data_IF_357880434102
#
_entry.id   IF_357880434102
#
_cell.length_a   1.000
_cell.length_b   1.000
_cell.length_c   1.000
_cell.angle_alpha   90.00
_cell.angle_beta   90.00
_cell.angle_gamma   90.00
#
_symmetry.space_group_name_H-M   'P 1'
#
loop_
_entity.id
_entity.type
_entity.pdbx_description
1 polymer ?
#
# COMPACT_ATOMS: atom_id res chain seq x y z
N UNK A 1 -30.21 -29.75 -44.46
CA UNK A 1 -29.90 -27.92 -45.00
C UNK A 1 -30.02 -27.26 -43.40
N UNK A 2 -28.41 -27.15 -43.12
CA UNK A 2 -27.97 -26.95 -42.03
C UNK A 2 -27.86 -25.37 -42.13
N UNK A 3 -28.54 -24.88 -40.65
CA UNK A 3 -28.77 -23.49 -40.60
C UNK A 3 -28.34 -23.00 -38.70
N UNK A 4 -27.14 -23.11 -38.71
CA UNK A 4 -26.30 -22.98 -37.48
C UNK A 4 -26.25 -21.48 -37.40
N UNK A 5 -27.45 -21.09 -36.33
CA UNK A 5 -26.80 -19.29 -36.26
C UNK A 5 -26.31 -19.26 -35.13
N UNK A 6 -25.06 -18.48 -35.20
CA UNK A 6 -24.29 -18.46 -34.33
C UNK A 6 -24.62 -17.04 -33.45
N UNK A 7 -24.91 -17.25 -32.26
CA UNK A 7 -25.12 -16.49 -31.02
C UNK A 7 -24.22 -15.44 -30.98
N UNK A 8 -24.07 -14.08 -32.04
CA UNK A 8 -23.12 -12.91 -31.41
C UNK A 8 -23.49 -12.44 -29.63
N UNK A 9 -22.94 -13.48 -28.78
CA UNK A 9 -22.70 -12.57 -27.38
C UNK A 9 -21.75 -11.27 -27.52
N UNK A 10 -23.04 -9.80 -27.49
CA UNK A 10 -22.73 -8.67 -27.45
C UNK A 10 -21.70 -8.68 -26.14
N UNK A 11 -20.51 -8.01 -26.52
CA UNK A 11 -19.65 -8.05 -25.35
C UNK A 11 -19.95 -6.52 -24.76
N UNK A 12 -20.95 -6.84 -23.41
CA UNK A 12 -20.97 -5.27 -23.04
C UNK A 12 -20.25 -4.94 -21.96
N UNK A 13 -20.54 -3.29 -22.64
CA UNK A 13 -19.22 -2.02 -22.36
C UNK A 13 -19.08 -2.22 -21.13
N UNK A 14 -18.13 -2.54 -20.43
CA UNK A 14 -17.93 -1.92 -19.26
C UNK A 14 -18.16 -0.83 -18.60
N UNK A 15 -18.34 0.01 -17.56
CA UNK A 15 -18.51 1.49 -16.90
C UNK A 15 -17.06 1.45 -16.74
N UNK A 16 -16.84 2.71 -17.18
CA UNK A 16 -15.53 3.51 -16.48
C UNK A 16 -14.74 3.00 -15.36
N UNK A 17 -15.27 3.10 -14.34
CA UNK A 17 -14.81 2.24 -13.22
C UNK A 17 -14.75 0.83 -13.26
N UNK A 18 -15.47 -0.14 -13.63
CA UNK A 18 -15.34 -1.63 -13.87
C UNK A 18 -13.71 -1.62 -14.84
N UNK A 19 -13.68 -0.85 -15.84
CA UNK A 19 -12.84 -0.65 -17.18
C UNK A 19 -11.06 -0.36 -16.12
N UNK A 20 -11.35 0.65 -14.91
CA UNK A 20 -10.55 1.15 -14.51
C UNK A 20 -9.88 -0.14 -13.42
N UNK A 21 -11.24 -0.91 -12.55
CA UNK A 21 -10.43 -1.86 -12.04
C UNK A 21 -10.16 -3.02 -12.55
N UNK A 22 -10.30 -3.33 -13.83
CA UNK A 22 -9.72 -4.70 -14.80
C UNK A 22 -8.69 -4.02 -15.18
N UNK A 23 -8.05 -3.18 -15.84
CA UNK A 23 -7.09 -2.47 -16.17
C UNK A 23 -5.46 -2.51 -14.40
N UNK A 24 -6.41 -2.12 -13.69
CA UNK A 24 -5.52 -2.03 -12.22
C UNK A 24 -5.44 -3.73 -11.89
N UNK A 25 -6.11 -4.78 -11.95
CA UNK A 25 -6.28 -5.88 -11.67
C UNK A 25 -4.92 -6.71 -13.07
N UNK A 26 -5.52 -6.06 -14.33
CA UNK A 26 -4.23 -6.86 -15.16
C UNK A 26 -2.73 -6.19 -15.23
N UNK A 27 -2.61 -5.20 -14.11
CA UNK A 27 -0.90 -4.32 -14.33
C UNK A 27 -0.46 -5.05 -12.84
N UNK A 28 -1.56 -5.27 -12.18
CA UNK A 28 -0.83 -6.05 -10.69
C UNK A 28 -0.05 -7.91 -11.67
N UNK A 29 -1.17 -8.44 -12.07
CA UNK A 29 -0.82 -9.30 -12.52
C UNK A 29 0.48 -9.61 -13.36
N UNK A 30 0.81 -8.40 -14.22
CA UNK A 30 1.84 -8.27 -14.78
C UNK A 30 3.40 -8.15 -13.93
N UNK A 31 3.05 -7.29 -12.87
CA UNK A 31 4.03 -6.80 -12.17
C UNK A 31 4.57 -8.23 -11.79
N UNK A 32 3.42 -8.70 -11.01
CA UNK A 32 3.76 -10.39 -10.48
C UNK A 32 4.49 -11.44 -11.65
N UNK A 33 4.14 -11.08 -12.27
CA UNK A 33 4.69 -12.23 -13.42
C UNK A 33 6.13 -11.90 -13.82
N UNK A 34 6.40 -10.24 -14.35
CA UNK A 34 7.38 -9.90 -15.03
C UNK A 34 8.19 -8.81 -14.34
N UNK A 35 7.79 -7.87 -13.30
CA UNK A 35 8.19 -6.99 -12.88
C UNK A 35 7.39 -5.51 -13.01
N UNK A 36 8.01 -4.48 -12.34
CA UNK A 36 7.43 -3.12 -13.30
C UNK A 36 8.31 -2.67 -14.25
N UNK A 37 9.28 -3.00 -14.31
CA UNK A 37 10.34 -3.09 -15.77
C UNK A 37 9.29 -2.43 -17.04
N UNK A 38 8.98 -3.88 -17.12
CA UNK A 38 8.33 -4.14 -18.33
C UNK A 38 6.40 -3.51 -18.69
N UNK A 39 5.90 -2.81 -17.22
CA UNK A 39 5.02 -2.06 -17.36
C UNK A 39 5.09 -0.98 -17.97
N UNK A 40 4.54 -0.69 -19.21
CA UNK A 40 3.55 0.66 -19.85
C UNK A 40 2.24 0.40 -20.24
N UNK A 41 1.88 1.41 -20.62
CA UNK A 41 0.54 1.16 -21.17
C UNK A 41 0.21 0.69 -22.40
N UNK A 42 1.49 0.20 -23.18
CA UNK A 42 1.19 -0.52 -24.69
C UNK A 42 0.92 -1.79 -24.22
N UNK A 43 1.62 -2.41 -23.17
CA UNK A 43 1.39 -3.50 -22.85
C UNK A 43 0.77 -4.09 -22.13
N UNK A 44 -0.20 -2.94 -20.73
CA UNK A 44 -0.99 -3.24 -20.13
C UNK A 44 -2.44 -3.54 -21.27
N UNK A 45 -2.14 -2.59 -22.12
CA UNK A 45 -3.35 -2.73 -23.18
C UNK A 45 -3.68 -3.79 -24.11
N UNK A 46 -2.46 -4.27 -24.62
CA UNK A 46 -2.58 -5.22 -25.59
C UNK A 46 -3.11 -6.79 -24.18
N UNK A 47 -2.16 -6.63 -23.15
CA UNK A 47 -3.03 -7.87 -22.03
C UNK A 47 -4.28 -7.69 -21.90
N UNK A 48 -4.96 -6.89 -21.26
CA UNK A 48 -6.32 -5.91 -21.00
C UNK A 48 -7.28 -6.35 -22.22
N UNK A 49 -6.91 -7.08 -23.49
CA UNK A 49 -7.75 -6.34 -24.50
C UNK A 49 -8.29 -5.32 -24.85
N UNK A 50 -7.48 -4.44 -24.53
CA UNK A 50 -8.05 -3.27 -24.83
C UNK A 50 -7.26 -1.94 -26.12
N UNK A 51 -7.37 -1.16 -26.40
CA UNK A 51 -6.77 -0.28 -27.39
C UNK A 51 -6.36 0.77 -26.49
N UNK A 52 -4.69 1.21 -27.26
CA UNK A 52 -3.88 1.81 -26.11
C UNK A 52 -4.66 3.00 -25.63
N UNK A 53 -5.26 4.26 -26.92
CA UNK A 53 -6.32 5.00 -26.67
C UNK A 53 -7.04 4.79 -25.29
N UNK A 54 -7.48 3.58 -24.70
CA UNK A 54 -8.03 3.33 -23.67
C UNK A 54 -7.41 3.06 -22.66
N UNK A 55 -6.17 3.04 -22.51
CA UNK A 55 -5.52 2.94 -21.42
C UNK A 55 -4.84 4.06 -21.12
N UNK A 56 -4.37 5.38 -22.45
CA UNK A 56 -4.02 6.02 -22.39
C UNK A 56 -5.22 7.21 -21.57
N UNK A 57 -6.05 7.51 -22.07
CA UNK A 57 -7.58 7.89 -21.42
C UNK A 57 -7.71 7.71 -20.18
N UNK A 58 -7.29 6.55 -18.98
CA UNK A 58 -7.73 6.15 -17.67
C UNK A 58 -6.03 6.85 -17.11
N UNK A 59 -5.01 7.06 -17.57
CA UNK A 59 -3.73 7.00 -16.65
C UNK A 59 -2.91 8.22 -17.29
N UNK A 60 -2.93 8.50 -18.26
CA UNK A 60 -2.70 9.49 -19.12
C UNK A 60 -0.91 9.08 -19.48
N UNK A 61 -0.05 8.43 -18.56
CA UNK A 61 1.35 8.36 -18.54
C UNK A 61 1.70 6.87 -17.84
N UNK A 62 2.70 6.40 -18.20
CA UNK A 62 3.27 5.55 -17.05
C UNK A 62 3.59 5.75 -15.84
N UNK A 63 3.94 6.91 -15.34
CA UNK A 63 3.80 7.34 -13.99
C UNK A 63 2.10 7.27 -13.65
N UNK A 64 1.20 8.13 -14.31
CA UNK A 64 -0.12 7.87 -14.03
C UNK A 64 -0.58 6.73 -13.31
N UNK A 65 -0.28 5.20 -14.33
CA UNK A 65 -0.39 4.13 -13.96
C UNK A 65 -0.20 3.60 -12.65
N UNK A 66 1.36 4.10 -12.59
CA UNK A 66 1.78 3.38 -10.84
C UNK A 66 1.44 4.59 -9.78
N UNK A 67 0.98 5.45 -10.18
CA UNK A 67 -0.01 5.96 -9.01
C UNK A 67 -1.28 5.79 -8.44
N UNK A 68 -2.03 4.80 -10.01
CA UNK A 68 -3.36 4.57 -9.78
C UNK A 68 -3.23 3.11 -9.27
N UNK A 69 -1.83 2.08 -9.35
CA UNK A 69 -1.01 0.68 -8.73
C UNK A 69 -1.06 1.41 -7.09
N UNK A 70 -0.46 2.20 -7.10
CA UNK A 70 -0.03 3.51 -5.63
C UNK A 70 -1.35 2.94 -4.91
N UNK A 71 -2.53 4.05 -5.13
CA UNK A 71 -3.42 4.37 -5.04
C UNK A 71 -4.53 3.02 -4.53
N UNK A 72 -4.62 2.07 -5.37
CA UNK A 72 -5.26 0.60 -5.55
C UNK A 72 -4.90 0.09 -4.36
N UNK A 73 -3.41 -0.12 -4.43
CA UNK A 73 -2.75 -0.76 -2.95
C UNK A 73 -3.22 0.13 -1.67
N UNK A 74 -2.99 1.10 -0.96
CA UNK A 74 -3.71 2.23 -0.11
C UNK A 74 -4.76 1.61 0.28
N UNK A 75 -5.49 1.78 -0.37
CA UNK A 75 -6.99 1.37 -0.33
C UNK A 75 -7.22 0.14 0.30
N UNK A 76 -6.59 -1.03 -0.29
CA UNK A 76 -6.48 -2.66 -0.04
C UNK A 76 -6.20 -2.56 1.62
N UNK A 77 -4.83 -1.59 1.81
CA UNK A 77 -4.15 -2.14 3.00
C UNK A 77 -4.70 -1.74 3.87
N UNK A 78 -5.08 0.13 3.85
CA UNK A 78 -5.81 1.16 4.77
C UNK A 78 -7.01 0.03 5.61
N UNK A 79 -7.90 -0.66 4.58
CA UNK A 79 -9.04 -1.70 5.31
C UNK A 79 -8.65 -2.55 5.88
N UNK A 80 -7.00 -3.11 5.69
CA UNK A 80 -6.95 -3.99 6.68
C UNK A 80 -5.83 -3.35 7.89
N UNK A 81 -5.74 -2.90 7.87
CA UNK A 81 -4.89 -1.63 9.16
C UNK A 81 -6.05 -1.29 10.01
N UNK A 82 -7.01 -0.67 9.32
CA UNK A 82 -8.46 -0.17 10.21
C UNK A 82 -9.26 -1.54 10.82
N UNK A 83 -9.49 -2.54 9.93
CA UNK A 83 -10.11 -3.49 10.22
C UNK A 83 -8.98 -4.09 11.95
N UNK A 84 -7.71 -4.15 11.89
CA UNK A 84 -6.97 -4.46 13.03
C UNK A 84 -6.79 -3.52 13.78
N UNK A 85 -6.82 -2.22 13.75
CA UNK A 85 -6.99 -1.15 14.97
C UNK A 85 -8.34 -1.78 15.28
N UNK A 86 -9.74 -1.81 14.52
CA UNK A 86 -10.88 -2.28 15.08
C UNK A 86 -10.79 -3.40 16.45
N UNK A 87 -9.93 -4.07 15.78
CA UNK A 87 -10.00 -5.98 16.95
C UNK A 87 -9.41 -5.50 17.95
N UNK A 88 -8.40 -4.16 17.63
CA UNK A 88 -7.49 -4.21 19.37
C UNK A 88 -7.85 -4.06 20.42
N UNK A 89 -7.38 -4.60 21.63
CA UNK A 89 -6.89 -4.42 22.61
C UNK A 89 -7.01 -3.46 23.12
N UNK A 90 -7.32 -3.03 24.66
CA UNK A 90 -7.29 -1.68 25.11
C UNK A 90 -5.69 -1.25 25.82
N UNK A 91 -5.02 -2.10 25.76
CA UNK A 91 -3.55 -1.44 26.18
C UNK A 91 -2.67 -1.32 25.42
N UNK A 92 -2.03 -0.18 25.54
CA UNK A 92 -0.81 0.14 24.37
C UNK A 92 -0.02 -0.88 23.71
N UNK A 93 0.18 -2.02 24.46
CA UNK A 93 1.18 -3.12 24.18
C UNK A 93 0.13 -3.58 23.08
N UNK A 94 -1.20 -3.98 23.50
CA UNK A 94 -2.06 -4.93 22.53
C UNK A 94 -2.12 -4.17 20.83
N UNK A 95 -1.94 -2.66 21.00
CA UNK A 95 -2.31 -2.00 20.17
C UNK A 95 -1.10 -1.84 18.96
N UNK A 96 0.05 -1.71 20.57
CA UNK A 96 1.64 -1.81 18.96
C UNK A 96 1.94 -2.74 19.06
N UNK A 97 1.47 -4.17 19.31
CA UNK A 97 2.22 -5.32 18.16
C UNK A 97 0.61 -5.40 17.22
N UNK A 98 -0.31 -4.78 17.02
CA UNK A 98 -1.19 -5.42 15.98
C UNK A 98 -0.36 -4.30 14.97
N UNK A 99 -0.07 -3.05 15.20
CA UNK A 99 0.33 -2.05 14.14
C UNK A 99 1.28 -2.70 13.73
N UNK A 100 2.57 -3.12 14.51
CA UNK A 100 4.05 -3.78 13.85
C UNK A 100 3.65 -4.84 13.18
N UNK A 101 2.96 -6.05 13.86
CA UNK A 101 2.12 -7.00 13.24
C UNK A 101 1.95 -6.80 11.62
N UNK A 102 1.02 -6.07 11.53
CA UNK A 102 0.16 -5.40 10.26
C UNK A 102 1.05 -5.12 9.14
N UNK A 103 1.82 -4.33 9.88
CA UNK A 103 2.89 -3.24 8.91
C UNK A 103 4.19 -4.63 8.26
N UNK A 104 4.58 -4.86 9.27
CA UNK A 104 5.56 -6.17 8.87
C UNK A 104 4.85 -7.05 7.73
N UNK A 105 3.46 -7.59 8.14
CA UNK A 105 3.01 -8.69 7.56
C UNK A 105 2.68 -8.10 5.96
N UNK A 106 2.48 -6.89 5.97
CA UNK A 106 2.19 -6.28 4.79
C UNK A 106 3.31 -6.67 3.75
N UNK A 107 4.71 -5.95 4.21
CA UNK A 107 5.54 -5.52 3.06
C UNK A 107 6.13 -7.21 3.16
N UNK A 108 6.06 -8.40 3.92
CA UNK A 108 6.55 -9.44 3.60
C UNK A 108 4.99 -10.01 2.78
N UNK A 109 4.12 -9.87 2.69
CA UNK A 109 2.55 -10.49 2.45
C UNK A 109 2.83 -10.30 0.75
N UNK A 110 2.76 -9.00 0.65
CA UNK A 110 2.96 -8.31 -0.62
C UNK A 110 4.15 -8.46 -1.77
N UNK A 111 5.16 -9.12 -1.03
CA UNK A 111 6.41 -9.47 -2.31
C UNK A 111 7.29 -8.42 -2.19
N UNK A 112 8.01 -8.50 -3.59
CA UNK A 112 8.62 -7.46 -4.18
C UNK A 112 7.71 -6.77 -4.95
N UNK A 113 6.12 -7.01 -4.99
CA UNK A 113 5.23 -5.72 -5.73
C UNK A 113 5.67 -3.96 -5.24
N UNK A 114 5.10 -4.24 -4.14
CA UNK A 114 5.00 -2.41 -3.46
C UNK A 114 6.40 -2.01 -3.23
N UNK A 115 7.36 -2.77 -3.11
CA UNK A 115 8.82 -1.99 -3.41
C UNK A 115 9.36 -1.66 -4.55
N UNK A 116 8.85 -2.49 -5.71
CA UNK A 116 9.80 -2.52 -6.82
C UNK A 116 8.37 -0.91 -7.80
N UNK A 117 7.25 -1.18 -7.19
CA UNK A 117 6.67 0.08 -7.55
C UNK A 117 6.81 1.48 -6.68
N UNK A 118 7.17 1.79 -5.72
CA UNK A 118 7.61 2.51 -4.95
C UNK A 118 9.53 2.97 -5.56
N UNK A 119 10.22 1.91 -6.16
CA UNK A 119 11.58 2.38 -6.31
C UNK A 119 11.67 2.94 -7.93
N UNK A 120 10.74 2.08 -8.46
CA UNK A 120 10.50 2.71 -9.65
C UNK A 120 9.45 4.01 -10.08
N UNK A 121 8.77 3.98 -8.42
CA UNK A 121 8.19 5.39 -8.06
C UNK A 121 9.38 6.72 -7.82
N UNK A 122 10.36 6.58 -7.15
CA UNK A 122 11.27 7.64 -6.61
C UNK A 122 11.91 8.45 -7.63
N UNK A 123 11.48 8.51 -8.66
CA UNK A 123 12.68 9.20 -9.91
C UNK A 123 11.23 10.50 -10.57
N UNK A 124 10.73 10.74 -10.02
CA UNK A 124 9.31 11.30 -10.23
C UNK A 124 8.62 12.32 -9.12
N UNK A 125 8.80 14.07 -8.82
CA UNK A 125 7.89 14.58 -8.39
C UNK A 125 6.23 14.37 -7.73
N UNK A 126 5.45 14.02 -8.76
CA UNK A 126 4.38 13.77 -8.70
C UNK A 126 4.01 12.55 -7.78
N UNK A 127 4.93 11.29 -7.95
CA UNK A 127 4.93 10.18 -7.41
C UNK A 127 5.29 10.39 -5.40
N UNK A 128 6.55 11.02 -5.32
CA UNK A 128 6.44 11.51 -4.67
C UNK A 128 5.64 12.50 -3.15
N UNK A 129 5.20 13.59 -4.10
CA UNK A 129 3.22 13.53 -3.14
C UNK A 129 2.44 12.81 -3.29
N UNK A 130 2.62 11.33 -3.72
CA UNK A 130 1.43 10.69 -3.44
C UNK A 130 2.12 9.94 -2.41
N UNK A 131 3.56 9.54 -2.81
CA UNK A 131 4.00 8.69 -1.58
C UNK A 131 3.86 9.38 -0.28
N UNK A 132 4.05 10.51 -0.32
CA UNK A 132 4.03 11.55 1.04
C UNK A 132 2.59 11.83 1.71
N UNK A 133 1.50 11.88 0.92
CA UNK A 133 -0.06 12.04 1.08
C UNK A 133 -0.55 10.91 1.69
N UNK A 134 0.18 9.48 1.87
CA UNK A 134 -0.13 8.27 2.31
C UNK A 134 0.96 8.13 3.78
N UNK A 135 1.76 8.76 3.32
CA UNK A 135 2.48 8.76 4.62
C UNK A 135 1.93 9.35 5.79
N UNK A 136 1.70 10.95 5.56
CA UNK A 136 1.30 11.56 6.50
C UNK A 136 -0.47 10.77 6.93
N UNK A 137 -1.43 10.31 5.96
CA UNK A 137 -2.56 9.73 6.31
C UNK A 137 -2.67 8.51 7.03
N UNK A 138 -1.50 7.73 7.36
CA UNK A 138 -0.98 6.31 8.08
C UNK A 138 -0.54 7.19 9.00
N UNK A 139 0.29 8.37 9.25
CA UNK A 139 0.65 8.78 10.71
C UNK A 139 -0.21 9.44 11.35
N UNK A 140 -1.20 10.42 10.90
CA UNK A 140 -2.57 10.68 11.60
C UNK A 140 -3.24 9.56 12.13
N UNK A 141 -3.55 7.90 11.23
CA UNK A 141 -4.62 7.34 11.82
C UNK A 141 -3.54 6.95 13.12
N UNK A 142 -2.33 7.01 13.09
CA UNK A 142 -1.40 6.63 14.45
C UNK A 142 -1.65 7.16 15.35
N UNK A 143 -1.78 8.93 15.04
CA UNK A 143 -1.72 9.68 15.67
C UNK A 143 -3.09 9.32 16.56
N UNK A 144 -4.27 9.08 15.80
CA UNK A 144 -5.42 9.09 16.42
C UNK A 144 -5.52 7.69 17.30
N UNK A 145 -5.18 6.68 17.09
CA UNK A 145 -5.18 5.52 17.53
C UNK A 145 -4.66 5.21 19.04
N UNK A 146 -3.23 5.63 19.18
CA UNK A 146 -2.48 6.11 20.09
C UNK A 146 -2.67 7.47 21.43
N UNK A 147 -3.86 8.06 20.46
CA UNK A 147 -4.09 9.54 21.68
C UNK A 147 -4.44 9.03 22.55
N UNK A 148 -5.38 8.05 23.28
CA UNK A 148 -5.61 8.11 24.69
C UNK A 148 -4.47 7.30 25.79
N UNK A 149 -3.38 6.78 24.85
CA UNK A 149 -2.41 6.58 26.21
C UNK A 149 -1.40 8.23 26.42
N UNK A 150 -1.40 9.19 25.53
CA UNK A 150 -0.11 10.08 25.38
C UNK A 150 -0.96 11.32 26.68
N UNK A 151 -1.58 10.76 27.63
CA UNK A 151 -1.77 11.84 28.63
C UNK A 151 -1.93 13.57 28.37
N UNK A 152 -2.84 13.88 27.17
CA UNK A 152 -3.19 14.77 26.93
C UNK A 152 -2.17 15.48 25.60
N UNK A 153 -0.80 14.74 25.26
CA UNK A 153 -0.01 15.39 24.63
C UNK A 153 -0.42 14.41 23.45
N UNK A 154 0.33 15.72 22.07
CA UNK A 154 0.31 14.96 20.66
C UNK A 154 1.40 13.97 20.53
N UNK A 155 0.99 12.84 20.05
CA UNK A 155 2.43 12.52 19.63
C UNK A 155 3.36 13.21 18.37
N UNK A 156 4.57 13.78 18.28
CA UNK A 156 5.27 14.23 17.81
C UNK A 156 5.51 13.85 16.24
N UNK A 157 5.47 14.89 15.53
CA UNK A 157 5.38 14.24 13.90
C UNK A 157 6.85 13.64 13.61
N UNK A 158 7.85 14.33 14.16
CA UNK A 158 9.47 13.70 14.58
C UNK A 158 9.41 12.61 15.14
N UNK A 159 8.72 12.34 15.88
CA UNK A 159 8.41 10.80 16.60
C UNK A 159 7.77 9.48 15.58
N UNK A 160 6.84 10.28 14.92
CA UNK A 160 6.10 9.36 13.99
C UNK A 160 6.64 9.12 12.26
N UNK A 161 7.65 10.00 12.16
CA UNK A 161 8.14 10.03 11.12
C UNK A 161 9.66 8.84 11.47
N UNK A 162 9.97 9.13 12.85
CA UNK A 162 11.04 8.15 13.58
C UNK A 162 10.21 6.87 13.37
N UNK A 163 9.11 6.56 13.68
CA UNK A 163 8.67 4.97 13.61
C UNK A 163 8.36 4.62 12.03
N UNK A 164 8.30 5.07 11.50
CA UNK A 164 8.09 5.04 10.47
C UNK A 164 9.05 4.52 9.23
N UNK A 165 9.93 5.34 9.57
CA UNK A 165 11.64 5.02 9.27
C UNK A 165 12.05 4.10 9.48
N UNK A 166 11.58 2.99 10.87
CA UNK A 166 12.45 2.41 11.77
C UNK A 166 10.99 0.89 10.69
N UNK A 167 9.55 1.48 10.65
CA UNK A 167 8.95 0.25 10.32
C UNK A 167 9.08 -0.20 8.78
N UNK A 168 9.72 0.67 7.63
CA UNK A 168 10.33 -0.33 6.72
C UNK A 168 11.48 -0.55 6.46
N UNK A 169 12.28 -0.02 7.45
CA UNK A 169 13.28 -0.66 7.74
C UNK A 169 13.77 -1.99 8.41
N UNK A 170 13.39 -2.19 8.74
CA UNK A 170 12.91 -3.19 10.07
C UNK A 170 11.91 -4.14 9.34
N UNK A 171 11.37 -3.90 8.28
CA UNK A 171 10.25 -4.79 7.17
C UNK A 171 11.30 -5.15 6.22
N UNK A 172 12.17 -4.40 5.82
CA UNK A 172 13.29 -4.47 4.44
C UNK A 172 14.06 -5.51 4.64
N UNK A 173 14.35 -5.02 6.30
CA UNK A 173 15.65 -6.61 6.70
C UNK A 173 14.99 -7.87 6.73
N UNK A 174 14.31 -7.93 6.93
CA UNK A 174 12.68 -9.06 7.12
C UNK A 174 12.91 -9.31 5.94
N UNK A 175 12.27 -8.91 5.06
CA UNK A 175 11.66 -9.82 3.51
C UNK A 175 13.61 -10.12 3.07
N UNK A 176 14.56 -9.50 3.25
CA UNK A 176 15.84 -9.91 2.93
C UNK A 176 16.62 -11.01 3.63
N UNK A 177 15.63 -11.13 4.79
CA UNK A 177 16.23 -12.32 5.90
C UNK A 177 17.38 -12.69 6.92
N UNK A 178 17.63 -11.15 6.33
CA UNK A 178 18.61 -9.68 7.76
C UNK A 178 18.19 -10.10 8.94
N UNK A 179 16.93 -10.66 9.44
CA UNK A 179 16.29 -10.46 10.53
C UNK A 179 15.09 -11.24 10.01
N UNK A 180 14.64 -12.38 11.57
CA UNK A 180 13.47 -13.13 11.46
C UNK A 180 12.23 -11.66 11.17
N UNK A 181 11.04 -12.28 10.94
CA UNK A 181 9.38 -11.78 11.16
C UNK A 181 9.38 -11.07 11.99
N UNK A 182 9.18 -12.01 13.60
CA UNK A 182 9.31 -11.82 14.27
C UNK A 182 10.35 -11.05 15.52
N UNK A 183 11.63 -10.88 15.13
CA UNK A 183 12.22 -9.75 15.19
C UNK A 183 11.74 -8.66 15.05
N UNK A 184 11.45 -8.75 13.79
CA UNK A 184 11.04 -7.50 13.28
C UNK A 184 9.98 -6.26 14.08
N UNK A 185 9.00 -7.68 13.76
CA UNK A 185 7.58 -7.02 14.89
C UNK A 185 7.88 -6.80 16.15
N UNK A 186 8.98 -7.43 17.14
CA UNK A 186 9.32 -7.09 18.48
C UNK A 186 10.02 -5.60 18.77
N UNK A 187 10.36 -5.44 17.44
CA UNK A 187 11.16 -3.91 17.39
C UNK A 187 9.97 -3.54 17.27
N UNK A 188 9.63 -3.14 16.27
CA UNK A 188 8.73 -1.98 16.18
C UNK A 188 7.98 -1.62 17.26
N UNK A 189 7.03 -3.14 17.51
CA UNK A 189 5.73 -2.76 18.75
C UNK A 189 6.97 -2.05 20.27
N UNK A 190 8.50 -2.31 20.19
CA UNK A 190 9.34 -1.65 21.20
C UNK A 190 9.13 0.07 20.84
N UNK A 191 9.72 0.13 19.74
CA UNK A 191 9.52 1.19 19.33
C UNK A 191 8.39 2.44 19.33
N UNK A 192 7.22 1.75 18.87
CA UNK A 192 5.81 2.31 18.78
C UNK A 192 5.39 2.60 20.62
N UNK A 193 5.68 1.75 21.81
CA UNK A 193 5.90 1.41 23.29
C UNK A 193 6.57 3.35 23.40
N UNK A 194 8.12 2.76 22.99
CA UNK A 194 9.00 4.17 23.53
C UNK A 194 8.70 5.52 22.91
N UNK A 195 7.81 5.39 21.82
CA UNK A 195 7.35 6.55 21.11
C UNK A 195 6.35 7.31 22.09
N UNK A 196 5.26 6.13 22.85
CA UNK A 196 4.05 6.58 23.20
C UNK A 196 4.57 6.96 24.36
N UNK A 197 5.52 5.80 25.33
CA UNK A 197 6.00 6.93 26.74
C UNK A 197 7.02 8.16 26.42
N UNK A 198 7.83 8.36 26.04
CA UNK A 198 8.00 10.11 25.62
C UNK A 198 7.04 10.97 25.05
N UNK A 199 6.17 10.77 24.67
CA UNK A 199 4.97 12.06 24.55
C UNK A 199 4.92 11.83 26.21
N UNK A 200 4.51 11.53 26.78
CA UNK A 200 4.31 11.34 28.48
C UNK A 200 5.25 12.33 28.55
N UNK A 201 6.25 12.50 28.41
CA UNK A 201 7.71 12.67 29.16
C UNK A 201 8.23 14.29 28.88
N UNK A 202 7.58 14.58 27.74
CA UNK A 202 7.34 16.37 26.84
C UNK A 202 6.71 16.90 27.83
N UNK A 203 6.27 17.13 29.07
CA UNK A 203 6.02 18.21 30.27
C UNK A 203 6.86 19.00 30.70
#
# INVERSE_FOLDING_TARGET
MNGSATTSVTRRRLSRPDRQRQLLDTAWALIRSEGTAPLTLGRLAETAGVTKPVAYDHFGSRNGLLAALYEDFDVRQNAIIDAAMASAGPTPQERAAIIAQRYVECVLTQGREIPDVLAALSGSPELAAVKRRYQMAFMEKCRTFFAPFCRGSALSSAALWAMLGAADALSDAAVRGDISRDQAVAELTATLLAMIERSMTQD
#
